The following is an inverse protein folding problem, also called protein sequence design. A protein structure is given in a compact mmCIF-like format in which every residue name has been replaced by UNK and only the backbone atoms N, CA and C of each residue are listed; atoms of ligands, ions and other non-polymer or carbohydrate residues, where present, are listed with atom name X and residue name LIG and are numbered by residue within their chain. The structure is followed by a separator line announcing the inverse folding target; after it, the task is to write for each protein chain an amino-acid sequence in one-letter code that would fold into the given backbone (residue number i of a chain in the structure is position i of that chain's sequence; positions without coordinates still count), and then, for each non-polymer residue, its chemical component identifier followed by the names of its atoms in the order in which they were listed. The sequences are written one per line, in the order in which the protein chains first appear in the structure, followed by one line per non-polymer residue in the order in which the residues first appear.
data_IF_066483683269
#
_entry.id   IF_066483683269
#
_cell.length_a   1.000
_cell.length_b   1.000
_cell.length_c   1.000
_cell.angle_alpha   90.00
_cell.angle_beta   90.00
_cell.angle_gamma   90.00
#
_symmetry.space_group_name_H-M   'P 1'
#
loop_
_entity.id
_entity.type
_entity.pdbx_description
1 polymer ?
#
# COMPACT_ATOMS: atom_id res chain seq x y z
N UNK A 1 56.49 -43.91 -25.39
CA UNK A 1 55.15 -43.71 -24.15
C UNK A 1 54.32 -42.77 -24.76
N UNK A 2 53.05 -43.48 -24.78
CA UNK A 2 51.81 -42.28 -25.49
C UNK A 2 51.20 -41.28 -24.43
N UNK A 3 50.86 -40.14 -25.34
CA UNK A 3 50.15 -38.80 -25.04
C UNK A 3 48.62 -39.49 -24.70
N UNK A 4 48.24 -38.85 -23.19
CA UNK A 4 46.77 -39.23 -23.07
C UNK A 4 46.46 -37.42 -22.74
N UNK A 5 45.75 -36.91 -23.29
CA UNK A 5 44.70 -35.94 -24.09
C UNK A 5 43.97 -35.72 -23.08
N UNK A 6 43.51 -33.77 -23.27
CA UNK A 6 43.02 -33.04 -23.36
C UNK A 6 41.97 -33.18 -22.84
N UNK A 7 40.92 -33.02 -21.55
CA UNK A 7 39.23 -32.75 -21.80
C UNK A 7 38.92 -32.00 -20.13
N UNK A 8 38.39 -31.14 -20.64
CA UNK A 8 37.93 -29.77 -19.67
C UNK A 8 36.50 -30.18 -19.67
N UNK A 9 36.29 -30.39 -18.29
CA UNK A 9 34.38 -30.89 -18.02
C UNK A 9 33.96 -29.76 -18.24
N UNK A 10 32.62 -30.23 -18.92
CA UNK A 10 31.36 -29.58 -19.79
C UNK A 10 30.73 -28.31 -18.70
N UNK A 11 30.66 -27.65 -18.73
CA UNK A 11 29.60 -26.14 -18.44
C UNK A 11 28.58 -27.09 -18.73
N UNK A 12 28.01 -27.87 -17.34
CA UNK A 12 26.39 -28.07 -17.44
C UNK A 12 25.94 -26.97 -17.05
N UNK A 13 25.01 -26.24 -17.89
CA UNK A 13 23.83 -25.77 -17.53
C UNK A 13 22.46 -26.83 -16.53
N UNK A 14 23.17 -25.86 -15.28
CA UNK A 14 22.57 -26.29 -14.06
C UNK A 14 20.76 -26.39 -14.23
N UNK A 15 20.41 -26.89 -13.42
CA UNK A 15 18.74 -27.04 -13.55
C UNK A 15 18.14 -25.70 -13.24
N UNK A 16 17.40 -25.11 -13.26
CA UNK A 16 16.82 -24.00 -13.34
C UNK A 16 15.89 -23.97 -11.61
N UNK A 17 15.76 -22.54 -11.32
CA UNK A 17 15.58 -22.06 -10.02
C UNK A 17 14.32 -22.87 -9.12
N UNK A 18 14.97 -23.89 -8.73
CA UNK A 18 13.86 -24.76 -7.33
C UNK A 18 13.71 -23.76 -6.87
N UNK A 19 12.08 -24.18 -6.01
CA UNK A 19 11.76 -23.47 -5.15
C UNK A 19 12.42 -22.63 -4.15
N UNK A 20 12.46 -21.38 -4.32
CA UNK A 20 13.47 -20.56 -3.62
C UNK A 20 13.25 -21.22 -1.84
N UNK A 21 14.08 -21.14 -0.87
CA UNK A 21 14.29 -22.11 0.40
C UNK A 21 13.89 -20.62 1.20
N UNK A 22 12.37 -20.56 1.49
CA UNK A 22 11.66 -19.35 2.25
C UNK A 22 12.79 -19.63 3.68
N UNK A 23 13.81 -18.94 4.09
CA UNK A 23 14.61 -18.92 4.90
C UNK A 23 13.35 -17.80 5.81
N UNK A 24 12.53 -18.79 6.96
CA UNK A 24 12.03 -18.50 8.21
C UNK A 24 12.97 -17.58 9.35
N UNK A 25 12.59 -16.28 9.55
CA UNK A 25 13.51 -15.56 10.19
C UNK A 25 13.55 -15.82 11.53
N UNK A 26 14.45 -16.46 11.80
CA UNK A 26 14.66 -16.77 13.26
C UNK A 26 14.17 -16.32 14.56
N UNK A 27 14.57 -15.05 14.74
CA UNK A 27 13.33 -13.66 15.42
C UNK A 27 12.89 -12.47 14.88
N UNK A 28 11.96 -12.62 14.28
CA UNK A 28 11.33 -11.70 13.72
C UNK A 28 11.30 -10.16 14.54
N UNK A 29 10.76 -10.16 15.79
CA UNK A 29 10.52 -9.01 16.24
C UNK A 29 11.97 -8.17 16.97
N UNK A 30 13.04 -9.15 17.44
CA UNK A 30 14.02 -8.66 17.51
C UNK A 30 14.78 -7.90 16.40
N UNK A 31 14.59 -8.23 15.45
CA UNK A 31 15.13 -8.07 14.16
C UNK A 31 14.64 -6.88 13.12
N UNK A 32 13.05 -6.87 13.87
CA UNK A 32 12.32 -5.47 13.62
C UNK A 32 12.70 -4.20 14.58
N UNK A 33 13.15 -4.58 15.72
CA UNK A 33 13.29 -4.13 16.75
C UNK A 33 14.13 -2.65 16.25
N UNK A 34 15.50 -3.70 15.67
CA UNK A 34 16.76 -2.94 15.47
C UNK A 34 16.91 -2.13 14.04
N UNK A 35 15.70 -2.46 13.02
CA UNK A 35 15.30 -1.50 12.01
C UNK A 35 15.05 -0.46 12.25
N UNK A 36 14.13 -0.51 13.63
CA UNK A 36 13.32 0.85 14.34
C UNK A 36 14.25 1.63 14.61
N UNK A 37 15.26 0.88 15.78
CA UNK A 37 16.11 1.68 15.68
C UNK A 37 17.53 2.26 14.41
N UNK A 38 17.46 2.14 13.38
CA UNK A 38 18.26 2.68 12.69
C UNK A 38 17.19 4.12 11.90
N UNK A 39 16.24 3.84 12.42
CA UNK A 39 15.37 4.75 11.79
C UNK A 39 14.72 5.68 12.99
N UNK A 40 14.95 5.30 14.08
CA UNK A 40 14.82 6.24 14.93
C UNK A 40 15.04 7.77 15.36
N UNK A 41 16.51 8.25 14.41
CA UNK A 41 16.86 9.20 13.81
C UNK A 41 15.84 10.17 12.85
N UNK A 42 15.12 9.83 12.62
CA UNK A 42 13.56 9.68 12.05
C UNK A 42 12.30 10.10 12.48
N UNK A 43 11.81 10.04 13.20
CA UNK A 43 10.72 9.79 14.04
C UNK A 43 9.81 11.13 13.56
N UNK A 44 10.28 11.83 13.75
CA UNK A 44 9.62 13.35 13.16
C UNK A 44 8.84 13.39 12.13
N UNK A 45 9.44 12.78 11.62
CA UNK A 45 9.47 12.78 9.66
C UNK A 45 8.26 11.19 9.81
N UNK A 46 8.19 10.07 10.07
CA UNK A 46 7.26 9.02 9.97
C UNK A 46 6.34 9.56 11.06
N UNK A 47 6.14 9.98 12.00
CA UNK A 47 4.63 10.58 12.81
C UNK A 47 4.38 11.49 11.73
N UNK A 48 4.86 12.72 10.96
CA UNK A 48 4.05 13.25 9.94
C UNK A 48 3.96 12.85 8.91
N UNK A 49 4.78 11.72 8.14
CA UNK A 49 3.94 10.61 7.31
C UNK A 49 2.70 10.18 7.53
N UNK A 50 2.66 9.44 9.21
CA UNK A 50 1.50 8.89 9.20
C UNK A 50 0.26 9.53 9.37
N UNK A 51 0.16 10.98 10.30
CA UNK A 51 -0.63 11.98 10.24
C UNK A 51 -1.00 12.25 8.72
N UNK A 52 -0.28 12.20 7.68
CA UNK A 52 -0.62 12.58 6.43
C UNK A 52 -1.61 11.48 5.73
N UNK A 53 -1.25 9.73 5.73
CA UNK A 53 -1.67 9.15 5.36
C UNK A 53 -2.74 8.76 5.85
N UNK A 54 -3.37 9.12 7.15
CA UNK A 54 -4.35 8.87 8.05
C UNK A 54 -5.46 10.21 7.36
N UNK A 55 -4.91 11.54 7.41
CA UNK A 55 -5.82 12.30 6.58
C UNK A 55 -5.96 12.06 5.20
N UNK A 56 -5.41 11.44 4.03
CA UNK A 56 -5.52 11.24 2.78
C UNK A 56 -6.66 9.96 2.39
N UNK A 57 -6.55 9.07 3.69
CA UNK A 57 -7.51 7.98 3.59
C UNK A 57 -8.53 8.35 4.28
N UNK A 58 -8.98 9.53 5.26
CA UNK A 58 -10.00 9.84 5.84
C UNK A 58 -11.12 10.74 4.85
N UNK A 59 -10.24 11.30 3.80
CA UNK A 59 -10.65 12.01 2.56
C UNK A 59 -11.13 11.00 1.78
N UNK A 60 -10.42 9.94 1.52
CA UNK A 60 -10.84 9.18 0.19
C UNK A 60 -12.05 8.54 0.97
N UNK A 61 -12.67 8.19 2.08
CA UNK A 61 -13.50 7.32 2.70
C UNK A 61 -14.48 8.39 2.58
N UNK A 62 -14.57 9.68 3.25
CA UNK A 62 -15.60 10.57 3.01
C UNK A 62 -16.35 11.22 1.30
N UNK A 63 -14.99 10.83 0.36
CA UNK A 63 -15.83 11.18 -1.01
C UNK A 63 -17.17 10.49 -1.46
N UNK A 64 -17.03 8.93 -0.89
CA UNK A 64 -18.43 8.67 -1.70
C UNK A 64 -19.41 8.84 -0.74
N UNK A 65 -19.72 9.32 0.32
CA UNK A 65 -20.90 9.84 0.93
C UNK A 65 -21.24 10.86 0.44
N UNK A 66 -20.45 11.73 0.05
CA UNK A 66 -20.71 13.42 -0.25
C UNK A 66 -21.25 12.81 -2.02
N UNK A 67 -20.80 12.74 -2.63
CA UNK A 67 -20.96 12.22 -3.60
C UNK A 67 -22.05 11.53 -4.13
N UNK A 68 -22.66 10.01 -2.85
CA UNK A 68 -23.85 10.12 -2.86
C UNK A 68 -25.60 11.20 -2.64
N UNK A 69 -24.86 12.38 -2.28
CA UNK A 69 -25.60 13.55 -2.12
C UNK A 69 -26.07 14.19 -3.58
N UNK A 70 -24.91 14.28 -4.71
CA UNK A 70 -25.40 14.43 -5.75
C UNK A 70 -26.63 13.34 -6.34
N UNK A 71 -26.33 12.28 -5.87
CA UNK A 71 -27.02 11.78 -6.35
C UNK A 71 -28.25 11.33 -6.09
N UNK A 72 -28.82 11.85 -4.72
CA UNK A 72 -29.77 11.68 -3.88
C UNK A 72 -30.84 13.55 -4.33
N UNK A 73 -29.89 13.96 -4.89
CA UNK A 73 -30.66 15.51 -5.24
C UNK A 73 -31.29 15.77 -7.05
N UNK A 74 -30.36 14.77 -7.83
CA UNK A 74 -30.59 14.22 -9.20
C UNK A 74 -31.72 13.29 -9.00
N UNK A 75 -31.96 12.01 -8.17
CA UNK A 75 -32.92 11.36 -8.21
C UNK A 75 -34.29 12.21 -7.39
N UNK A 76 -33.89 12.93 -6.45
CA UNK A 76 -35.32 14.05 -6.16
C UNK A 76 -35.84 15.22 -7.54
N UNK A 77 -34.88 16.01 -7.98
CA UNK A 77 -35.20 16.64 -9.02
C UNK A 77 -36.22 15.83 -10.00
N UNK A 78 -35.94 14.75 -10.22
CA UNK A 78 -36.04 13.13 -11.34
C UNK A 78 -38.07 12.90 -10.92
N UNK A 79 -37.84 12.88 -9.18
CA UNK A 79 -39.28 11.86 -8.80
C UNK A 79 -40.32 13.05 -8.94
N UNK A 80 -39.94 14.44 -8.24
CA UNK A 80 -40.39 15.59 -8.40
C UNK A 80 -41.00 15.89 -9.29
N UNK A 81 -40.22 16.25 -10.83
CA UNK A 81 -40.58 16.20 -12.05
C UNK A 81 -41.69 15.17 -12.60
N UNK A 82 -41.21 13.82 -12.08
CA UNK A 82 -42.58 13.05 -12.68
C UNK A 82 -43.95 13.28 -11.73
N UNK A 83 -43.49 13.66 -10.59
CA UNK A 83 -44.97 13.84 -9.91
C UNK A 83 -45.65 14.76 -10.14
N UNK A 84 -45.17 16.27 -10.74
CA UNK A 84 -45.46 17.39 -11.43
C UNK A 84 -46.33 16.81 -12.64
N UNK A 85 -46.05 16.47 -13.34
CA UNK A 85 -46.29 15.53 -14.82
C UNK A 85 -47.30 14.82 -15.10
N UNK A 86 -47.48 13.99 -13.65
CA UNK A 86 -48.47 13.09 -13.23
C UNK A 86 -49.83 14.40 -12.65
N UNK A 87 -49.32 14.71 -11.69
CA UNK A 87 -50.57 15.98 -11.84
C UNK A 87 -51.01 16.94 -12.97
N UNK A 88 -50.96 16.77 -14.27
CA UNK A 88 -51.24 17.47 -14.56
C UNK A 88 -50.71 18.94 -14.92
N UNK A 89 -49.72 19.16 -14.49
CA UNK A 89 -48.59 20.83 -14.54
C UNK A 89 -47.70 20.61 -15.58
N UNK A 90 -48.10 21.87 -16.62
CA UNK A 90 -46.94 21.85 -17.59
C UNK A 90 -45.77 21.93 -17.08
N UNK A 91 -44.38 20.97 -17.20
CA UNK A 91 -43.21 21.74 -17.00
C UNK A 91 -42.41 22.02 -18.03
N UNK A 92 -41.82 22.84 -17.64
CA UNK A 92 -40.69 23.49 -18.80
C UNK A 92 -39.27 22.51 -18.65
N UNK A 93 -39.32 21.98 -17.43
CA UNK A 93 -38.25 20.70 -17.50
C UNK A 93 -38.46 20.40 -15.98
N UNK A 94 -37.42 19.22 -15.49
CA UNK A 94 -37.23 18.51 -14.57
C UNK A 94 -36.41 19.82 -13.14
N UNK A 95 -37.10 19.62 -12.04
CA UNK A 95 -36.75 20.50 -11.08
C UNK A 95 -35.65 20.02 -10.31
N UNK A 96 -34.88 19.74 -11.42
CA UNK A 96 -33.44 19.05 -10.67
C UNK A 96 -32.41 20.65 -10.34
N UNK A 97 -31.95 20.94 -9.03
CA UNK A 97 -31.34 21.78 -8.82
C UNK A 97 -29.56 22.01 -9.15
N UNK A 98 -29.43 21.78 -10.56
CA UNK A 98 -28.03 21.54 -10.92
C UNK A 98 -26.60 22.80 -10.22
N UNK A 99 -27.52 23.67 -9.53
CA UNK A 99 -26.16 24.54 -9.20
C UNK A 99 -25.46 23.81 -8.11
N UNK A 100 -26.85 22.90 -6.85
CA UNK A 100 -26.66 22.13 -6.02
C UNK A 100 -25.32 21.07 -6.79
N UNK A 101 -26.10 20.50 -7.46
CA UNK A 101 -24.95 19.42 -8.03
C UNK A 101 -23.81 20.13 -8.41
N UNK A 102 -23.28 20.80 -9.25
CA UNK A 102 -21.82 21.45 -9.55
C UNK A 102 -21.92 21.76 -8.47
N UNK A 103 -21.87 22.59 -6.91
CA UNK A 103 -21.34 22.40 -5.71
C UNK A 103 -20.53 21.35 -5.12
N UNK A 104 -21.32 20.14 -4.97
CA UNK A 104 -20.73 18.77 -4.46
C UNK A 104 -19.83 18.64 -5.37
N UNK A 105 -19.77 18.39 -6.74
CA UNK A 105 -18.87 17.94 -7.88
C UNK A 105 -17.78 18.36 -7.19
N UNK A 106 -17.64 20.55 -7.44
CA UNK A 106 -16.57 20.83 -7.06
C UNK A 106 -15.75 20.46 -5.86
N UNK A 107 -16.55 20.46 -4.62
CA UNK A 107 -15.85 19.70 -3.36
C UNK A 107 -15.72 18.38 -3.38
N UNK A 108 -16.42 17.55 -3.93
CA UNK A 108 -15.84 16.12 -4.37
C UNK A 108 -14.16 16.10 -4.96
N UNK A 109 -14.22 17.04 -6.01
CA UNK A 109 -12.87 16.94 -6.64
C UNK A 109 -11.53 18.08 -5.56
N UNK A 110 -11.84 18.47 -4.87
CA UNK A 110 -11.09 19.55 -4.05
C UNK A 110 -10.41 18.36 -3.35
N UNK A 111 -11.71 17.71 -2.41
CA UNK A 111 -11.23 16.46 -1.40
C UNK A 111 -10.12 15.63 -2.89
N UNK A 112 -10.43 15.10 -3.60
CA UNK A 112 -9.57 13.94 -4.53
C UNK A 112 -7.79 14.64 -4.73
N UNK A 113 -7.73 15.87 -5.03
CA UNK A 113 -6.87 16.93 -5.08
C UNK A 113 -6.13 16.91 -3.82
N UNK A 114 -6.86 17.20 -2.56
CA UNK A 114 -6.10 17.25 -1.15
C UNK A 114 -6.09 15.69 -0.63
N UNK A 115 -6.68 15.21 -0.85
CA UNK A 115 -5.66 13.29 -0.40
C UNK A 115 -4.88 13.36 -1.51
N UNK A 116 -4.84 12.97 -2.93
CA UNK A 116 -3.59 13.22 -3.73
C UNK A 116 -2.15 13.88 -3.53
N UNK A 117 -2.77 15.01 -3.19
CA UNK A 117 -1.17 16.21 -2.33
C UNK A 117 -0.79 15.66 -1.24
N UNK A 118 -1.65 15.00 -0.37
CA UNK A 118 -1.38 14.48 1.02
C UNK A 118 -0.39 12.80 0.80
N UNK A 119 -1.20 12.35 -0.23
CA UNK A 119 -0.20 11.08 -0.70
C UNK A 119 0.95 11.44 -1.22
N UNK A 120 0.66 12.34 -1.96
CA UNK A 120 2.69 12.69 -2.86
C UNK A 120 3.47 13.21 -1.48
N UNK A 121 3.18 13.90 -0.98
CA UNK A 121 3.94 14.59 0.38
C UNK A 121 4.71 13.35 1.34
N UNK A 122 3.40 11.93 1.46
CA UNK A 122 3.96 11.87 2.36
C UNK A 122 4.60 10.42 1.57
N UNK A 123 4.40 9.81 0.62
CA UNK A 123 5.60 9.20 -0.20
C UNK A 123 6.62 9.63 -0.36
N UNK A 124 6.67 10.95 -0.46
CA UNK A 124 8.09 11.32 -0.78
C UNK A 124 8.87 11.38 0.21
N UNK A 125 8.15 12.42 1.59
CA UNK A 125 8.91 12.08 2.43
C UNK A 125 9.24 10.49 3.03
N UNK A 126 8.58 10.03 3.17
CA UNK A 126 8.91 8.45 3.30
C UNK A 126 10.39 7.67 2.47
N UNK A 127 10.15 8.08 0.94
CA UNK A 127 11.08 7.88 0.27
C UNK A 127 12.55 7.86 0.74
N UNK A 128 12.16 9.35 1.07
CA UNK A 128 13.68 9.89 1.81
C UNK A 128 14.08 9.67 2.74
N UNK A 129 13.13 8.86 4.20
CA UNK A 129 13.52 7.87 5.19
C UNK A 129 14.42 7.08 4.46
N UNK A 130 13.38 6.05 4.03
CA UNK A 130 13.48 4.69 3.85
C UNK A 130 14.97 5.06 2.97
N UNK A 131 15.43 5.72 2.24
CA UNK A 131 16.48 5.80 0.84
C UNK A 131 17.66 5.83 2.51
N UNK A 132 17.71 7.04 2.95
CA UNK A 132 18.77 7.12 4.22
C UNK A 132 18.64 6.48 5.26
N UNK A 133 18.02 5.38 5.72
CA UNK A 133 18.00 4.23 6.20
C UNK A 133 18.57 3.27 5.57
N UNK A 134 18.39 3.00 4.60
CA UNK A 134 19.12 2.16 3.82
C UNK A 134 20.40 2.12 3.33
N UNK A 135 21.01 3.52 3.34
CA UNK A 135 22.01 4.50 3.30
C UNK A 135 22.91 4.05 4.49
N UNK A 136 22.22 4.36 5.60
CA UNK A 136 23.16 3.76 6.65
C UNK A 136 23.65 2.64 6.77
N UNK A 137 22.13 1.61 6.23
CA UNK A 137 22.97 0.48 6.69
C UNK A 137 24.09 -0.14 5.39
N UNK A 138 23.96 0.35 4.47
CA UNK A 138 25.30 0.06 3.46
C UNK A 138 26.22 0.20 3.80
N UNK A 139 26.32 1.64 4.82
CA UNK A 139 27.75 2.25 5.24
C UNK A 139 27.96 1.18 6.03
N UNK A 140 27.27 1.00 6.90
CA UNK A 140 27.49 0.35 8.77
C UNK A 140 28.07 -1.38 7.82
N UNK A 141 27.09 -1.83 6.86
CA UNK A 141 27.62 -3.21 6.51
C UNK A 141 29.45 -3.20 6.04
N UNK A 142 29.67 -2.15 5.07
CA UNK A 142 30.93 -1.75 4.32
C UNK A 142 32.03 -1.66 5.09
N UNK A 143 31.79 -0.96 6.40
CA UNK A 143 32.87 -0.73 7.91
C UNK A 143 32.25 -1.76 8.52
N UNK A 144 32.02 -3.08 8.27
CA UNK A 144 32.03 -4.13 8.87
C UNK A 144 32.48 -5.27 8.32
N UNK A 145 32.40 -5.07 6.76
CA UNK A 145 33.26 -6.20 6.07
C UNK A 145 34.87 -5.23 6.07
N UNK A 146 35.04 -4.23 5.86
CA UNK A 146 36.27 -4.01 6.04
C UNK A 146 37.31 -4.44 7.70
N UNK A 147 36.63 -4.93 8.13
CA UNK A 147 36.95 -5.37 9.29
C UNK A 147 37.08 -6.63 10.11
N UNK A 148 36.41 -7.82 9.06
CA UNK A 148 36.65 -9.37 8.60
C UNK A 148 37.65 -9.90 8.55
N UNK A 149 37.77 -11.00 9.38
CA UNK A 149 38.99 -12.11 8.91
C UNK A 149 38.93 -12.46 7.26
N UNK A 150 40.27 -12.69 6.96
CA UNK A 150 40.43 -13.07 5.43
C UNK A 150 39.83 -14.51 5.68
N UNK A 151 39.86 -15.47 6.51
CA UNK A 151 38.89 -16.35 6.54
C UNK A 151 37.04 -16.44 5.68
N UNK A 152 36.77 -15.00 6.49
CA UNK A 152 35.78 -14.53 5.95
C UNK A 152 35.27 -15.13 4.74
N UNK A 153 35.85 -14.16 3.97
CA UNK A 153 35.71 -13.80 2.81
C UNK A 153 36.66 -15.18 1.73
N UNK A 154 37.17 -16.42 2.50
CA UNK A 154 37.29 -17.62 1.53
C UNK A 154 35.99 -18.58 1.83
N UNK A 155 35.53 -18.34 2.73
CA UNK A 155 34.12 -19.59 3.16
C UNK A 155 32.68 -18.67 2.67
N UNK A 156 32.80 -17.75 1.83
CA UNK A 156 31.85 -16.74 1.79
C UNK A 156 31.53 -16.60 0.16
N UNK A 157 30.77 -17.12 -1.06
CA UNK A 157 30.86 -16.27 -2.16
C UNK A 157 30.58 -14.59 -1.70
N UNK A 158 31.47 -13.98 -2.88
CA UNK A 158 31.47 -12.61 -3.14
C UNK A 158 30.03 -12.63 -3.91
N UNK A 159 29.40 -13.45 -4.79
CA UNK A 159 28.28 -13.07 -5.21
C UNK A 159 27.43 -12.85 -4.19
N UNK A 160 27.33 -14.07 -3.34
CA UNK A 160 26.22 -13.92 -1.96
C UNK A 160 25.94 -12.79 -1.18
N UNK A 161 27.64 -12.18 -0.70
CA UNK A 161 27.56 -10.99 -0.06
C UNK A 161 27.34 -9.53 -0.82
N UNK A 162 27.39 -9.63 -2.04
CA UNK A 162 26.92 -8.79 -3.29
C UNK A 162 25.60 -8.53 -3.13
N UNK A 163 25.01 -9.71 -3.18
CA UNK A 163 23.55 -9.75 -3.70
C UNK A 163 22.97 -9.23 -2.28
N UNK A 164 23.51 -9.89 -1.13
CA UNK A 164 22.44 -9.19 0.28
C UNK A 164 23.06 -7.78 0.52
N UNK A 165 23.98 -6.72 -0.23
CA UNK A 165 24.33 -5.73 0.06
C UNK A 165 23.12 -4.98 -1.01
N UNK A 166 23.02 -5.23 -2.17
CA UNK A 166 22.31 -4.62 -3.19
C UNK A 166 20.75 -5.11 -2.79
N UNK A 167 20.50 -6.22 -3.08
CA UNK A 167 19.15 -6.72 -2.95
C UNK A 167 18.43 -6.79 -1.52
N UNK A 168 19.13 -7.25 -0.53
CA UNK A 168 18.10 -7.26 1.36
C UNK A 168 17.82 -6.11 1.35
N UNK A 169 18.97 -4.99 0.68
CA UNK A 169 18.45 -3.44 1.35
C UNK A 169 17.76 -3.10 0.74
N UNK A 170 17.44 -3.08 -0.93
CA UNK A 170 16.71 -2.67 -1.64
C UNK A 170 14.97 -2.84 -1.11
N UNK A 171 15.25 -4.36 -0.82
CA UNK A 171 13.87 -5.38 -0.15
C UNK A 171 13.58 -4.74 0.90
N UNK A 172 14.35 -3.79 1.96
CA UNK A 172 13.94 -3.30 3.46
C UNK A 172 13.75 -1.89 2.62
N UNK A 173 14.56 -1.28 1.28
CA UNK A 173 13.93 0.11 1.52
C UNK A 173 12.42 0.13 0.96
N UNK A 174 12.18 -0.77 -0.10
CA UNK A 174 11.12 -0.87 -0.26
C UNK A 174 9.92 -1.51 0.23
N UNK A 175 10.29 -2.56 1.73
CA UNK A 175 9.27 -2.59 2.51
C UNK A 175 9.25 -2.11 3.45
N UNK A 176 10.17 -0.95 4.05
CA UNK A 176 9.57 0.58 5.16
C UNK A 176 9.18 1.57 3.97
N UNK A 177 9.22 1.70 2.85
CA UNK A 177 8.47 2.89 1.75
C UNK A 177 6.78 2.47 1.72
N UNK A 178 6.56 1.61 0.89
CA UNK A 178 5.37 1.02 1.25
C UNK A 178 4.45 0.06 2.05
N UNK A 179 5.38 -0.97 2.55
CA UNK A 179 4.34 -1.74 3.79
C UNK A 179 4.20 -1.44 4.94
N UNK A 180 5.25 -0.43 5.25
CA UNK A 180 4.75 0.94 6.74
C UNK A 180 3.95 1.53 6.31
N UNK A 181 3.58 2.26 5.53
CA UNK A 181 2.14 3.57 5.13
C UNK A 181 0.98 2.56 4.47
N UNK A 182 1.34 1.47 4.12
CA UNK A 182 -0.01 0.30 3.72
C UNK A 182 -0.57 0.02 4.57
N UNK A 183 0.27 -0.72 5.52
CA UNK A 183 -0.66 -1.19 6.76
C UNK A 183 -1.23 -0.33 7.46
N UNK A 184 -0.77 0.89 7.57
CA UNK A 184 -1.44 2.30 8.53
C UNK A 184 -2.86 3.17 7.32
N UNK A 185 -2.35 2.81 6.15
CA UNK A 185 -3.87 3.14 5.15
C UNK A 185 -4.36 2.16 5.36
N UNK A 186 -4.78 0.83 5.37
CA UNK A 186 -5.28 0.23 4.90
C UNK A 186 -6.17 -0.34 6.34
N UNK A 187 -5.00 -0.01 7.52
CA UNK A 187 -5.71 -0.44 8.57
C UNK A 187 -7.28 0.96 9.08
N UNK A 188 -6.38 1.85 8.45
CA UNK A 188 -7.51 3.19 8.76
C UNK A 188 -8.89 3.34 7.86
N UNK A 189 -8.38 3.02 6.41
CA UNK A 189 -9.39 2.67 5.49
C UNK A 189 -10.55 1.74 6.03
N UNK A 190 -9.83 0.37 6.73
CA UNK A 190 -10.97 -0.82 7.23
C UNK A 190 -11.46 -0.33 7.66
N UNK A 191 -10.96 0.19 9.14
CA UNK A 191 -12.01 0.61 9.93
C UNK A 191 -12.75 1.34 10.23
N UNK A 192 -12.15 2.66 9.15
CA UNK A 192 -12.69 3.97 8.76
C UNK A 192 -14.07 3.62 7.89
N UNK A 193 -14.12 2.43 6.81
CA UNK A 193 -14.75 2.16 5.73
C UNK A 193 -15.83 1.78 6.70
N UNK A 194 -15.84 1.16 7.68
CA UNK A 194 -16.66 0.01 8.17
C UNK A 194 -17.84 0.58 9.09
N UNK A 195 -17.18 1.84 9.96
CA UNK A 195 -17.27 2.90 10.82
C UNK A 195 -18.15 4.20 9.96
N UNK A 196 -17.93 4.04 8.51
CA UNK A 196 -18.72 5.29 7.97
C UNK A 196 -20.32 4.21 7.28
N UNK A 197 -20.03 2.84 6.64
CA UNK A 197 -20.96 2.10 6.29
C UNK A 197 -21.50 2.33 7.65
N UNK A 198 -21.66 1.96 8.83
CA UNK A 198 -22.49 1.40 9.72
C UNK A 198 -23.37 3.06 10.10
N UNK A 199 -22.83 4.18 9.65
CA UNK A 199 -23.47 5.70 10.25
C UNK A 199 -24.36 5.93 8.88
N UNK A 200 -24.22 5.08 7.81
CA UNK A 200 -24.80 5.67 6.45
C UNK A 200 -26.35 4.94 7.02
N UNK A 201 -26.17 3.42 7.08
CA UNK A 201 -27.13 2.44 7.52
C UNK A 201 -26.52 1.04 7.72
N UNK A 202 -27.26 0.86 9.26
CA UNK A 202 -26.72 -0.42 9.36
C UNK A 202 -27.20 -1.93 9.24
N UNK A 203 -28.35 -1.96 8.51
CA UNK A 203 -29.06 -2.96 8.02
C UNK A 203 -28.16 -3.08 6.71
N UNK A 204 -28.00 -2.02 5.53
CA UNK A 204 -27.37 -2.72 4.28
C UNK A 204 -25.82 -2.68 4.72
N UNK A 205 -25.32 -2.32 5.89
CA UNK A 205 -23.75 -2.60 6.20
C UNK A 205 -24.06 -4.18 6.76
N UNK A 206 -24.90 -4.49 7.53
CA UNK A 206 -24.53 -6.15 7.40
C UNK A 206 -24.91 -7.29 7.09
N UNK A 207 -25.73 -6.90 5.68
CA UNK A 207 -25.63 -7.65 4.47
C UNK A 207 -24.69 -7.43 3.42
N UNK A 208 -23.82 -6.08 3.63
CA UNK A 208 -22.85 -6.19 2.68
C UNK A 208 -21.61 -7.00 4.04
N UNK A 209 -21.60 -6.58 4.86
CA UNK A 209 -19.92 -7.75 5.84
C UNK A 209 -20.76 -9.24 5.73
N UNK A 210 -21.60 -9.42 5.86
CA UNK A 210 -22.06 -10.91 5.23
C UNK A 210 -21.50 -11.23 3.96
N UNK A 211 -21.61 -10.68 2.83
CA UNK A 211 -20.62 -11.33 1.44
C UNK A 211 -19.31 -11.17 1.59
N UNK A 212 -18.78 -10.29 3.04
CA UNK A 212 -17.15 -10.94 3.12
C UNK A 212 -16.74 -12.04 3.13
N UNK A 213 -17.33 -12.99 4.33
CA UNK A 213 -16.97 -14.39 4.75
C UNK A 213 -17.15 -15.46 3.52
N UNK A 214 -18.20 -15.21 2.68
CA UNK A 214 -18.62 -15.72 1.67
C UNK A 214 -17.96 -15.67 0.58
N UNK A 215 -17.60 -15.06 0.09
CA UNK A 215 -16.64 -14.38 -1.01
C UNK A 215 -14.97 -14.83 -0.29
N UNK A 216 -14.90 -14.98 0.75
CA UNK A 216 -13.37 -15.55 1.44
C UNK A 216 -13.70 -17.03 1.12
N UNK A 217 -14.64 -17.91 1.19
CA UNK A 217 -14.82 -19.62 0.98
C UNK A 217 -14.46 -19.67 -0.23
N UNK A 218 -15.12 -18.94 -1.45
CA UNK A 218 -15.21 -18.84 -2.60
C UNK A 218 -13.82 -18.61 -2.70
N UNK A 219 -13.23 -18.12 -2.65
CA UNK A 219 -11.63 -18.03 -2.49
C UNK A 219 -11.14 -18.97 -1.97
N UNK A 220 -10.94 -18.96 -0.97
CA UNK A 220 -10.19 -20.27 -0.42
C UNK A 220 -10.43 -21.78 -1.00
N UNK A 221 -11.54 -21.80 -2.26
CA UNK A 221 -11.57 -23.32 -2.67
C UNK A 221 -10.99 -23.08 -4.12
N UNK A 222 -10.81 -21.75 -4.86
CA UNK A 222 -10.18 -21.52 -6.05
C UNK A 222 -9.07 -21.54 -5.80
N UNK A 223 -8.57 -20.65 -5.06
CA UNK A 223 -6.93 -20.55 -4.89
C UNK A 223 -6.39 -21.69 -3.83
N UNK A 224 -5.70 -22.87 -4.59
CA UNK A 224 -5.17 -23.25 -4.08
C UNK A 224 -3.87 -22.99 -2.80
#
# INVERSE_FOLDING_TARGET
MAEKNNQSPSVGHGPGPGPAVVVKPKNFWKTTGRLAKYMSGYMVGIIFVLILAIASAVFQIKTPKILGEATTEIYKGLMTGVAQQKAGLKINGLPIDFSKIEHIILIVILMYLASAVFNFIQQFVMTRISQRTVYKLRRDLKSKMARLPIVYYDSHSNGDIMSRAINDMDNIAGTLQQSLTQLVTSTVTFIGVIWMMFTISWQMSLIALATVPLSLIVVGIIAP
#
